data_IF_529451878186
#
_entry.id   IF_529451878186
#
_cell.length_a   1.000
_cell.length_b   1.000
_cell.length_c   1.000
_cell.angle_alpha   90.00
_cell.angle_beta   90.00
_cell.angle_gamma   90.00
#
_symmetry.space_group_name_H-M   'P 1'
#
loop_
_entity.id
_entity.type
_entity.pdbx_description
1 polymer ?
#
# COMPACT_ATOMS: atom_id res chain seq x y z
N UNK A 1 5.27 -15.94 19.61
CA UNK A 1 7.18 -16.62 20.29
C UNK A 1 6.81 -17.82 19.59
N UNK A 2 8.11 -18.12 19.11
CA UNK A 2 7.99 -19.79 18.91
C UNK A 2 8.78 -20.76 19.97
N UNK A 3 7.69 -22.15 20.30
CA UNK A 3 7.77 -22.91 21.20
C UNK A 3 8.41 -24.25 20.54
N UNK A 4 9.41 -24.70 21.02
CA UNK A 4 10.26 -25.72 20.61
C UNK A 4 9.46 -27.05 21.29
N UNK A 5 8.73 -27.93 20.73
CA UNK A 5 7.92 -29.49 21.12
C UNK A 5 8.60 -30.19 20.37
N UNK A 6 9.59 -31.20 20.46
CA UNK A 6 9.77 -32.27 19.68
C UNK A 6 10.70 -31.97 19.06
N UNK A 7 11.89 -31.15 18.61
CA UNK A 7 12.04 -30.29 17.57
C UNK A 7 11.36 -29.71 16.44
N UNK A 8 10.17 -29.42 16.85
CA UNK A 8 8.83 -28.53 15.88
C UNK A 8 8.96 -27.18 16.36
N UNK A 9 8.87 -25.95 16.13
CA UNK A 9 8.60 -24.81 16.42
C UNK A 9 6.93 -24.52 15.74
N UNK A 10 6.01 -24.02 16.92
CA UNK A 10 4.97 -23.51 16.70
C UNK A 10 4.45 -21.97 16.82
N UNK A 11 4.15 -21.21 16.22
CA UNK A 11 3.70 -20.34 16.32
C UNK A 11 2.45 -20.15 17.53
N UNK A 12 2.68 -18.80 18.50
CA UNK A 12 1.31 -18.91 19.44
C UNK A 12 1.01 -17.53 19.75
N UNK A 13 -0.43 -17.44 19.58
CA UNK A 13 -0.88 -16.30 19.72
C UNK A 13 -1.40 -15.95 21.43
N UNK A 14 -0.78 -14.61 21.86
CA UNK A 14 -0.71 -14.89 23.09
C UNK A 14 -1.76 -13.33 23.72
N UNK A 15 -2.23 -13.72 24.95
CA UNK A 15 -3.31 -12.03 25.33
C UNK A 15 -2.82 -11.88 26.06
N UNK A 16 -1.51 -10.45 26.34
CA UNK A 16 -1.10 -10.42 27.20
C UNK A 16 -1.94 -8.99 28.09
N UNK A 17 -1.90 -9.42 29.33
CA UNK A 17 -2.30 -7.68 29.58
C UNK A 17 -0.89 -6.45 30.27
N UNK A 18 -1.49 -5.63 29.63
CA UNK A 18 -0.66 -4.29 29.73
C UNK A 18 -1.16 -3.68 31.33
N UNK A 19 -0.02 -3.64 32.07
CA UNK A 19 -0.06 -3.26 33.19
C UNK A 19 0.65 -1.25 33.40
N UNK A 20 0.69 -0.58 34.65
CA UNK A 20 1.35 0.44 34.65
C UNK A 20 2.87 0.40 34.06
N UNK A 21 3.43 -0.66 34.20
CA UNK A 21 5.03 -1.10 34.67
C UNK A 21 4.96 -1.81 33.11
N UNK A 22 4.53 -1.39 32.23
CA UNK A 22 4.61 -2.56 30.86
C UNK A 22 3.62 -3.88 30.50
N UNK A 23 3.71 -4.61 29.65
CA UNK A 23 3.37 -5.82 29.48
C UNK A 23 4.07 -7.02 30.31
N UNK A 24 3.00 -7.88 30.51
CA UNK A 24 3.32 -9.22 31.45
C UNK A 24 3.88 -10.09 30.73
N UNK A 25 5.37 -10.57 31.10
CA UNK A 25 6.34 -11.05 30.30
C UNK A 25 5.70 -12.45 30.23
N UNK A 26 4.70 -12.97 30.69
CA UNK A 26 3.84 -14.48 30.66
C UNK A 26 2.42 -14.33 30.39
N UNK A 27 1.89 -13.51 29.25
CA UNK A 27 0.71 -13.57 28.57
C UNK A 27 0.06 -14.75 28.53
N UNK A 28 -1.22 -14.78 28.72
CA UNK A 28 -1.93 -16.53 28.34
C UNK A 28 -1.81 -16.65 27.24
N UNK A 29 -1.65 -18.29 26.83
CA UNK A 29 -2.14 -18.98 25.59
C UNK A 29 -3.26 -18.62 25.16
N UNK A 30 -3.31 -17.68 23.66
CA UNK A 30 -5.06 -17.74 23.19
C UNK A 30 -5.59 -19.10 22.46
N UNK A 31 -4.27 -19.02 21.96
CA UNK A 31 -4.24 -19.88 20.42
C UNK A 31 -2.84 -20.58 20.18
N UNK A 32 -2.53 -21.66 20.03
CA UNK A 32 -1.46 -22.48 19.47
C UNK A 32 -1.81 -22.71 18.19
N UNK A 33 -0.78 -22.53 17.41
CA UNK A 33 -1.18 -22.93 15.66
C UNK A 33 -0.64 -24.41 15.78
N UNK A 34 -1.96 -25.33 15.55
CA UNK A 34 -1.77 -26.91 15.33
C UNK A 34 -0.95 -27.30 14.29
N UNK A 35 -0.75 -26.21 13.19
CA UNK A 35 0.30 -26.20 11.67
C UNK A 35 1.94 -26.06 12.44
N UNK A 36 2.29 -27.87 12.80
CA UNK A 36 4.03 -27.51 12.93
C UNK A 36 3.99 -27.30 11.59
N UNK A 37 5.55 -27.06 11.74
CA UNK A 37 6.06 -26.67 10.10
C UNK A 37 6.48 -28.41 9.87
N UNK A 38 4.85 -29.24 9.17
CA UNK A 38 5.14 -30.79 8.81
C UNK A 38 5.62 -30.75 7.70
N UNK A 39 6.26 -29.77 6.47
CA UNK A 39 6.44 -29.72 5.99
C UNK A 39 8.05 -30.63 5.57
N UNK A 40 7.93 -31.82 5.63
CA UNK A 40 8.99 -32.49 5.29
C UNK A 40 9.28 -31.94 3.92
N UNK A 41 9.96 -31.33 3.37
CA UNK A 41 10.85 -31.11 2.16
C UNK A 41 11.11 -32.35 1.51
N UNK A 42 10.39 -32.66 0.57
CA UNK A 42 10.87 -34.52 0.50
C UNK A 42 12.09 -34.42 -0.23
N UNK A 43 13.16 -33.87 0.31
CA UNK A 43 14.81 -33.88 0.10
C UNK A 43 15.44 -33.59 0.88
N UNK A 44 15.38 -32.96 2.35
CA UNK A 44 16.19 -32.65 3.05
C UNK A 44 15.37 -32.15 4.47
N UNK A 45 16.30 -33.10 5.48
CA UNK A 45 16.39 -32.55 6.84
C UNK A 45 16.79 -31.58 7.54
N UNK A 46 16.41 -29.72 6.83
CA UNK A 46 16.84 -28.60 7.14
C UNK A 46 15.31 -28.25 7.74
N UNK A 47 15.10 -27.93 9.20
CA UNK A 47 14.41 -27.51 9.80
C UNK A 47 14.30 -26.26 9.58
N UNK A 48 14.34 -25.93 8.44
CA UNK A 48 14.01 -23.71 8.49
C UNK A 48 12.94 -23.62 8.29
N UNK A 49 11.89 -23.73 8.96
CA UNK A 49 10.86 -22.63 9.24
C UNK A 49 10.92 -21.41 9.67
N UNK A 50 11.46 -20.72 8.93
CA UNK A 50 11.12 -19.18 8.97
C UNK A 50 10.28 -18.42 9.59
N UNK A 51 9.71 -18.54 10.43
CA UNK A 51 8.34 -18.28 11.02
C UNK A 51 7.98 -16.29 11.18
N UNK A 52 7.37 -15.97 10.10
CA UNK A 52 6.72 -15.34 10.38
C UNK A 52 5.22 -15.64 10.29
N UNK A 53 4.50 -15.88 11.59
CA UNK A 53 2.68 -16.50 11.21
C UNK A 53 2.25 -15.17 11.76
N UNK A 54 1.61 -15.08 10.82
CA UNK A 54 0.42 -13.61 11.32
C UNK A 54 -1.30 -14.63 11.47
N UNK A 55 -1.87 -13.72 12.05
CA UNK A 55 -3.23 -14.69 12.92
C UNK A 55 -4.31 -13.51 12.35
N UNK A 56 -5.43 -13.71 11.69
CA UNK A 56 -6.20 -13.09 11.27
C UNK A 56 -7.34 -12.96 11.88
N UNK A 57 -7.74 -12.53 13.02
CA UNK A 57 -9.28 -12.54 13.95
C UNK A 57 -10.36 -12.31 13.29
N UNK A 58 -11.48 -12.66 13.69
CA UNK A 58 -12.34 -12.04 13.24
C UNK A 58 -12.86 -11.32 14.73
N UNK A 59 -14.23 -10.50 14.44
CA UNK A 59 -14.92 -8.94 15.14
C UNK A 59 -15.02 -10.18 16.62
N UNK A 60 -15.09 -10.85 17.13
CA UNK A 60 -14.83 -11.48 18.41
C UNK A 60 -13.47 -11.99 19.07
N UNK A 61 -12.33 -11.38 17.70
CA UNK A 61 -10.98 -11.57 18.80
C UNK A 61 -10.26 -13.05 18.44
N UNK A 62 -11.45 -14.01 17.75
CA UNK A 62 -11.02 -15.18 17.57
C UNK A 62 -10.11 -15.47 16.24
N UNK A 63 -8.96 -16.15 16.51
CA UNK A 63 -8.17 -16.23 15.23
C UNK A 63 -9.00 -17.05 13.98
N UNK A 64 -9.12 -17.02 13.07
CA UNK A 64 -9.81 -17.37 11.88
C UNK A 64 -8.72 -18.09 10.62
N UNK A 65 -7.61 -17.33 10.19
CA UNK A 65 -6.68 -17.79 9.78
C UNK A 65 -5.26 -17.37 10.18
N UNK A 66 -4.46 -18.25 9.93
CA UNK A 66 -3.20 -17.90 10.37
C UNK A 66 -2.24 -18.34 9.00
N UNK A 67 -1.61 -17.49 8.66
CA UNK A 67 -0.10 -17.28 7.63
C UNK A 67 0.98 -17.67 7.84
N UNK A 68 1.40 -18.39 6.96
CA UNK A 68 2.72 -19.02 7.62
C UNK A 68 3.71 -19.51 6.36
N UNK A 69 4.78 -18.39 6.70
CA UNK A 69 5.84 -19.01 5.07
C UNK A 69 6.55 -19.41 5.31
N UNK A 70 7.75 -20.34 4.40
CA UNK A 70 8.63 -21.33 4.18
C UNK A 70 9.42 -21.13 3.50
N UNK A 71 10.88 -20.84 3.21
CA UNK A 71 11.60 -20.94 2.33
C UNK A 71 12.11 -22.13 1.80
N UNK A 72 11.61 -22.22 0.53
CA UNK A 72 11.89 -23.87 -0.56
C UNK A 72 13.44 -24.06 -0.69
N UNK A 73 13.81 -25.07 -1.25
CA UNK A 73 15.34 -25.53 -1.43
C UNK A 73 15.69 -24.58 -2.59
N UNK A 74 15.16 -24.01 -3.11
CA UNK A 74 15.48 -23.60 -4.15
C UNK A 74 15.37 -22.22 -4.14
N UNK A 75 15.14 -21.30 -2.89
CA UNK A 75 15.15 -20.32 -2.15
C UNK A 75 13.70 -19.67 -2.24
N UNK A 76 12.88 -19.65 -3.20
CA UNK A 76 11.85 -19.35 -2.97
C UNK A 76 10.73 -19.24 -1.49
N UNK A 77 9.95 -18.24 -0.91
CA UNK A 77 9.10 -17.94 -0.12
C UNK A 77 7.81 -18.28 -0.64
N UNK A 78 7.01 -19.08 0.11
CA UNK A 78 5.93 -19.44 0.00
C UNK A 78 4.89 -19.30 1.51
N UNK A 79 3.98 -18.70 1.00
CA UNK A 79 2.88 -18.18 2.10
C UNK A 79 2.06 -18.97 2.00
N UNK A 80 1.64 -20.16 3.30
CA UNK A 80 0.42 -20.76 3.24
C UNK A 80 -0.28 -20.30 3.72
N UNK A 81 -1.88 -20.16 3.77
CA UNK A 81 -2.95 -19.69 4.50
C UNK A 81 -3.54 -21.68 5.13
N UNK A 82 -3.92 -21.38 6.42
CA UNK A 82 -4.43 -22.41 6.94
C UNK A 82 -6.00 -21.51 8.29
N UNK A 83 -6.74 -22.47 7.49
CA UNK A 83 -8.15 -22.06 8.59
C UNK A 83 -7.83 -22.51 10.19
N UNK A 84 -8.30 -21.91 11.18
CA UNK A 84 -8.25 -22.27 12.37
C UNK A 84 -9.05 -23.69 12.91
N UNK A 85 -9.92 -23.54 12.18
CA UNK A 85 -10.87 -24.73 12.82
C UNK A 85 -11.09 -26.08 12.04
N UNK A 86 -10.46 -25.95 11.14
CA UNK A 86 -10.41 -27.08 10.20
C UNK A 86 -8.88 -27.97 10.35
N UNK A 87 -9.06 -28.80 11.02
CA UNK A 87 -8.09 -30.05 10.96
C UNK A 87 -7.17 -30.19 9.47
N UNK A 88 -8.19 -29.79 8.56
CA UNK A 88 -7.97 -30.63 7.77
C UNK A 88 -7.77 -29.23 5.99
N UNK A 89 -8.14 -28.40 6.18
CA UNK A 89 -7.88 -27.10 5.05
C UNK A 89 -6.66 -27.04 4.99
N UNK A 90 -5.85 -26.99 4.23
CA UNK A 90 -4.68 -26.32 3.56
C UNK A 90 -4.61 -25.77 2.33
N UNK A 91 -4.77 -24.31 2.61
CA UNK A 91 -4.79 -23.50 1.71
C UNK A 91 -3.38 -23.36 0.84
N UNK A 92 -3.09 -24.05 -0.20
CA UNK A 92 -1.74 -24.08 -1.26
C UNK A 92 -1.56 -22.98 -1.84
N UNK A 93 -1.63 -22.16 -1.67
CA UNK A 93 -1.33 -21.25 -2.56
C UNK A 93 -0.63 -20.33 -2.54
N UNK A 94 0.17 -20.08 -3.44
CA UNK A 94 1.24 -19.49 -3.17
C UNK A 94 0.94 -17.32 -3.44
N UNK A 95 1.43 -16.96 -2.10
CA UNK A 95 1.21 -15.97 -1.46
C UNK A 95 2.35 -14.95 -1.48
N UNK A 96 3.51 -15.15 -2.15
CA UNK A 96 4.57 -14.68 -2.24
C UNK A 96 4.87 -13.00 -2.69
N UNK A 97 3.64 -12.70 -3.51
CA UNK A 97 3.59 -11.81 -4.63
C UNK A 97 2.26 -10.37 -3.56
N UNK A 98 1.53 -11.24 -2.36
CA UNK A 98 0.37 -10.74 -2.45
C UNK A 98 0.87 -10.19 -1.03
N UNK A 99 0.26 -8.78 -0.79
CA UNK A 99 -0.23 -8.40 0.42
C UNK A 99 -1.58 -8.63 1.14
N UNK A 100 -1.93 -9.35 1.95
CA UNK A 100 -3.19 -8.93 2.99
C UNK A 100 -3.52 -8.12 3.29
N UNK A 101 -4.92 -7.64 2.65
CA UNK A 101 -5.36 -6.40 3.26
C UNK A 101 -6.79 -6.71 4.22
N UNK A 102 -6.86 -8.09 4.14
CA UNK A 102 -7.89 -8.56 5.13
C UNK A 102 -8.61 -9.79 5.00
N UNK A 103 -9.95 -9.97 5.58
CA UNK A 103 -10.70 -11.26 5.62
C UNK A 103 -12.34 -11.39 5.95
N UNK A 104 -12.58 -12.04 4.95
CA UNK A 104 -14.42 -12.34 5.49
C UNK A 104 -14.92 -13.97 5.77
N UNK A 105 -16.25 -14.36 6.03
CA UNK A 105 -16.22 -15.56 5.82
C UNK A 105 -15.36 -16.28 4.95
N UNK A 106 -15.61 -15.69 3.57
CA UNK A 106 -15.42 -16.91 2.10
C UNK A 106 -14.10 -16.54 1.71
N UNK A 107 -13.44 -15.37 2.02
CA UNK A 107 -12.76 -14.77 1.21
C UNK A 107 -11.28 -14.63 1.77
N UNK A 108 -9.85 -14.21 1.36
CA UNK A 108 -9.21 -13.35 1.89
C UNK A 108 -8.80 -12.22 0.63
N UNK A 109 -8.91 -10.96 0.83
CA UNK A 109 -8.46 -9.82 0.52
C UNK A 109 -7.08 -9.65 0.26
N UNK A 110 -6.57 -9.42 -0.98
CA UNK A 110 -5.42 -9.35 -1.46
C UNK A 110 -4.82 -8.39 -2.07
N UNK A 111 -3.40 -7.24 -1.56
CA UNK A 111 -3.19 -6.63 -2.90
C UNK A 111 -2.02 -7.75 -3.88
N UNK A 112 -2.13 -7.42 -5.17
CA UNK A 112 -1.56 -8.03 -6.32
C UNK A 112 -2.57 -8.37 -6.80
N UNK A 113 -2.14 -8.63 -8.35
CA UNK A 113 -3.01 -9.54 -9.22
C UNK A 113 -2.23 -10.52 -10.04
N UNK A 114 -3.15 -11.89 -10.34
CA UNK A 114 -2.71 -12.97 -10.36
C UNK A 114 -1.89 -12.48 -11.99
N UNK A 115 -2.15 -11.94 -12.69
CA UNK A 115 -1.69 -11.70 -14.17
C UNK A 115 -0.35 -10.93 -13.62
N UNK A 116 -0.02 -10.20 -13.15
CA UNK A 116 1.04 -9.80 -12.68
C UNK A 116 0.94 -8.42 -13.45
N UNK A 117 -0.21 -7.66 -14.30
CA UNK A 117 0.16 -6.52 -14.83
C UNK A 117 -0.28 -5.27 -13.89
N UNK A 118 -1.08 -5.55 -13.02
CA UNK A 118 -1.13 -4.05 -12.05
C UNK A 118 -0.90 -4.72 -10.45
N UNK A 119 -0.78 -3.82 -9.83
CA UNK A 119 -0.83 -3.39 -8.42
C UNK A 119 -2.26 -3.50 -7.86
N UNK A 120 -2.88 -4.36 -7.91
CA UNK A 120 -4.91 -4.29 -7.83
C UNK A 120 -5.38 -4.86 -6.39
N UNK A 121 -6.38 -5.63 -6.49
CA UNK A 121 -7.00 -5.36 -5.39
C UNK A 121 -7.74 -6.92 -6.55
N UNK A 122 -7.47 -7.91 -5.18
CA UNK A 122 -7.76 -9.26 -5.45
C UNK A 122 -8.48 -10.22 -4.53
N UNK A 123 -9.74 -11.05 -5.00
CA UNK A 123 -10.24 -12.10 -3.55
C UNK A 123 -9.90 -13.50 -3.65
N UNK A 124 -8.73 -14.10 -2.78
CA UNK A 124 -8.18 -15.63 -2.68
C UNK A 124 -9.92 -16.41 -1.81
N UNK A 125 -10.41 -17.05 -3.19
CA UNK A 125 -11.29 -18.12 -2.38
C UNK A 125 -11.47 -19.08 -1.67
N UNK A 126 -11.94 -18.95 -0.34
CA UNK A 126 -11.11 -20.07 0.43
C UNK A 126 -11.54 -21.61 0.39
N UNK A 127 -12.55 -21.79 -0.11
CA UNK A 127 -13.58 -22.89 -0.80
C UNK A 127 -12.63 -23.14 -2.08
N UNK A 128 -12.67 -22.42 -3.30
CA UNK A 128 -11.88 -22.84 -4.41
C UNK A 128 -10.73 -22.98 -4.69
N UNK A 129 -10.10 -21.80 -3.81
CA UNK A 129 -8.72 -21.55 -3.38
C UNK A 129 -8.25 -20.63 -4.92
N UNK A 130 -8.91 -20.57 -5.88
CA UNK A 130 -8.95 -19.10 -7.00
C UNK A 130 -8.67 -18.24 -6.28
N UNK A 131 -7.31 -17.29 -6.60
CA UNK A 131 -7.65 -15.65 -7.02
C UNK A 131 -8.28 -15.12 -8.04
N UNK A 132 -8.80 -14.07 -8.05
CA UNK A 132 -9.37 -13.20 -8.79
C UNK A 132 -9.66 -11.87 -8.16
N UNK A 133 -9.14 -11.36 -9.50
CA UNK A 133 -9.24 -9.73 -9.77
C UNK A 133 -10.50 -9.27 -9.18
N UNK A 134 -10.33 -7.91 -8.21
CA UNK A 134 -11.65 -7.21 -8.53
C UNK A 134 -11.75 -6.05 -8.16
N UNK A 135 -10.55 -5.25 -8.92
CA UNK A 135 -11.12 -3.66 -8.84
C UNK A 135 -11.02 -3.22 -10.41
N UNK A 136 -11.35 -2.26 -11.03
CA UNK A 136 -11.80 -2.07 -12.33
C UNK A 136 -10.11 -2.21 -13.22
N UNK A 137 -10.09 -2.52 -14.36
CA UNK A 137 -8.73 -2.47 -15.49
C UNK A 137 -8.61 -1.34 -15.34
N UNK A 138 -9.07 -0.42 -15.01
CA UNK A 138 -8.25 0.60 -15.76
C UNK A 138 -7.39 1.75 -14.17
N UNK A 139 -7.64 0.86 -12.99
CA UNK A 139 -6.88 0.41 -11.74
C UNK A 139 -6.13 0.22 -11.91
N UNK A 140 -4.80 0.57 -11.23
CA UNK A 140 -3.48 -0.33 -11.95
C UNK A 140 -2.96 -0.06 -10.22
N UNK A 141 -2.77 0.85 -9.49
CA UNK A 141 -2.58 0.77 -8.35
C UNK A 141 -2.96 1.20 -6.80
N UNK A 142 -2.86 -0.40 -5.79
CA UNK A 142 -3.45 0.17 -4.57
C UNK A 142 -2.76 1.46 -3.58
N UNK A 143 -3.45 2.19 -2.89
CA UNK A 143 -3.13 3.14 -2.45
C UNK A 143 -3.70 3.19 -0.75
N UNK A 144 -4.71 2.25 -0.23
CA UNK A 144 -5.09 1.74 0.34
C UNK A 144 -6.71 1.45 1.11
N UNK A 145 -6.48 0.30 2.45
CA UNK A 145 -8.00 -0.06 2.55
C UNK A 145 -8.63 0.75 3.48
N UNK A 146 -9.89 0.51 3.74
CA UNK A 146 -10.72 1.36 4.23
C UNK A 146 -11.91 -0.06 5.36
N UNK A 147 -11.98 -0.58 6.02
CA UNK A 147 -12.62 -1.04 6.99
C UNK A 147 -12.74 -0.85 8.27
N UNK A 148 -13.87 -1.06 8.58
CA UNK A 148 -14.43 -0.66 9.86
C UNK A 148 -14.13 -1.49 10.85
N UNK A 149 -14.47 -0.76 11.63
CA UNK A 149 -13.72 -0.99 13.55
C UNK A 149 -13.92 -2.56 14.13
N UNK A 150 -15.03 -3.22 13.41
CA UNK A 150 -15.71 -4.72 13.40
C UNK A 150 -15.56 -5.50 12.09
N UNK A 151 -15.06 -5.11 11.35
CA UNK A 151 -14.70 -5.60 10.05
C UNK A 151 -13.17 -6.06 9.38
N UNK A 152 -12.42 -7.13 9.54
CA UNK A 152 -11.61 -7.40 8.89
C UNK A 152 -11.17 -7.24 7.54
N UNK A 153 -12.69 -7.17 6.65
CA UNK A 153 -12.56 -7.40 5.41
C UNK A 153 -12.59 -5.59 5.18
N UNK A 154 -12.35 -5.20 3.55
CA UNK A 154 -12.10 -3.54 3.65
C UNK A 154 -14.03 -3.57 3.14
N UNK A 155 -14.53 -2.43 3.33
CA UNK A 155 -15.48 -1.73 3.04
C UNK A 155 -15.45 -1.08 1.41
N UNK A 156 -14.18 -0.48 1.40
CA UNK A 156 -13.46 0.32 0.27
C UNK A 156 -12.49 0.20 0.21
N UNK A 157 -11.47 0.60 -1.32
CA UNK A 157 -10.02 0.89 -1.47
C UNK A 157 -9.59 2.13 -2.38
N UNK A 158 -8.68 2.97 -1.74
CA UNK A 158 -8.17 3.91 -2.92
C UNK A 158 -7.34 3.01 -3.69
N UNK A 159 -7.65 3.98 -5.10
CA UNK A 159 -6.39 3.04 -6.33
C UNK A 159 -6.28 4.62 -7.29
N UNK A 160 -5.18 3.87 -7.94
CA UNK A 160 -4.82 5.57 -9.19
C UNK A 160 -5.26 4.21 -10.15
N UNK A 161 -6.19 5.13 -10.84
CA UNK A 161 -6.51 4.93 -12.16
C UNK A 161 -6.54 5.38 -13.07
N UNK A 162 -6.43 6.07 -14.03
CA UNK A 162 -5.51 6.59 -15.15
C UNK A 162 -5.19 7.94 -14.74
N UNK A 163 -4.15 7.60 -13.49
CA UNK A 163 -3.26 8.76 -12.52
C UNK A 163 -4.28 9.55 -11.83
N UNK A 164 -5.20 9.38 -11.92
CA UNK A 164 -6.11 10.11 -10.92
C UNK A 164 -6.59 9.00 -9.65
N UNK A 165 -6.91 10.03 -8.58
CA UNK A 165 -7.27 9.03 -6.88
C UNK A 165 -8.55 8.58 -7.17
N UNK A 166 -9.12 7.72 -7.02
CA UNK A 166 -10.46 6.62 -7.44
C UNK A 166 -10.66 5.68 -5.77
N UNK A 167 -12.20 6.02 -5.31
CA UNK A 167 -12.52 5.15 -4.62
C UNK A 167 -13.07 3.73 -4.86
N UNK A 168 -12.84 2.89 -4.93
CA UNK A 168 -13.54 1.28 -5.17
C UNK A 168 -14.31 0.86 -3.86
N UNK A 169 -15.52 1.35 -3.96
CA UNK A 169 -16.71 0.46 -2.88
C UNK A 169 -16.95 -0.82 -3.12
N UNK A 170 -16.91 -0.95 -2.37
CA UNK A 170 -17.44 -2.73 -2.56
C UNK A 170 -18.77 -3.25 -1.74
N UNK A 171 -18.97 -2.40 -0.70
CA UNK A 171 -19.96 -2.37 0.13
C UNK A 171 -20.64 -1.58 0.55
N UNK A 172 -21.84 -1.13 -0.47
CA UNK A 172 -22.91 -0.17 -0.60
C UNK A 172 -23.63 0.28 0.56
N UNK A 173 -24.01 -0.26 1.35
CA UNK A 173 -25.02 -0.11 1.81
C UNK A 173 -24.02 -0.23 3.52
N UNK A 174 -22.52 -0.52 3.98
CA UNK A 174 -22.01 -0.19 4.34
C UNK A 174 -22.11 1.51 5.12
N UNK A 175 -22.02 2.06 5.90
CA UNK A 175 -22.41 3.39 6.83
C UNK A 175 -20.85 4.05 6.66
N UNK A 176 -20.01 3.77 7.16
CA UNK A 176 -18.62 4.19 6.63
C UNK A 176 -18.25 3.96 5.19
N UNK A 177 -18.93 3.54 3.96
CA UNK A 177 -18.57 3.63 3.28
C UNK A 177 -19.03 4.67 2.29
N UNK A 178 -20.34 4.78 2.97
CA UNK A 178 -20.95 6.07 2.37
C UNK A 178 -20.74 7.18 3.16
N UNK A 179 -20.63 7.37 4.40
CA UNK A 179 -19.59 8.93 4.63
C UNK A 179 -18.32 8.73 4.09
N UNK A 180 -17.67 8.01 3.85
CA UNK A 180 -16.10 7.59 2.90
C UNK A 180 -16.96 8.44 1.69
N UNK A 181 -17.60 7.86 0.70
CA UNK A 181 -17.92 8.23 -0.16
C UNK A 181 -18.62 9.69 -0.59
N UNK A 182 -19.43 10.33 0.49
CA UNK A 182 -19.85 11.28 0.90
C UNK A 182 -18.51 12.60 0.52
N UNK A 183 -17.39 12.09 1.95
CA UNK A 183 -16.36 12.82 1.94
C UNK A 183 -15.57 13.06 0.36
N UNK A 184 -14.90 11.64 -0.51
CA UNK A 184 -14.59 12.08 -1.43
C UNK A 184 -15.23 12.93 -2.27
N UNK A 185 -16.41 12.85 -2.26
CA UNK A 185 -17.07 13.72 -3.40
C UNK A 185 -16.99 15.46 -3.16
N UNK A 186 -16.29 15.77 -1.90
CA UNK A 186 -16.50 16.60 -1.19
C UNK A 186 -15.28 17.24 -0.96
N UNK A 187 -14.08 16.45 -1.23
CA UNK A 187 -12.44 16.64 -1.53
C UNK A 187 -11.98 15.72 -2.25
N UNK A 188 -12.53 16.03 -3.83
CA UNK A 188 -11.85 15.62 -5.18
C UNK A 188 -10.57 15.55 -4.89
N UNK A 189 -9.93 14.11 -5.47
CA UNK A 189 -8.20 14.14 -5.28
C UNK A 189 -7.65 14.04 -4.18
N UNK A 190 -8.17 14.42 -3.06
CA UNK A 190 -7.67 14.72 -1.86
C UNK A 190 -7.58 13.19 -0.87
N UNK A 191 -6.52 12.89 -0.10
CA UNK A 191 -6.53 11.16 0.71
C UNK A 191 -7.16 11.89 2.18
N UNK A 192 -8.17 10.79 1.87
CA UNK A 192 -9.23 10.95 3.24
C UNK A 192 -8.32 9.99 4.56
N UNK A 193 -7.83 10.01 5.35
CA UNK A 193 -7.88 9.01 6.26
C UNK A 193 -8.29 9.19 7.68
N UNK A 194 -9.32 8.10 7.85
CA UNK A 194 -9.89 8.33 9.06
C UNK A 194 -8.80 8.23 10.35
N UNK A 195 -8.75 9.01 11.52
CA UNK A 195 -8.24 8.44 12.41
C UNK A 195 -9.17 7.42 13.85
N UNK A 196 -9.09 7.92 14.62
CA UNK A 196 -9.92 7.18 15.71
C UNK A 196 -10.98 7.21 16.00
N UNK A 197 -12.01 6.60 15.97
CA UNK A 197 -13.58 7.19 16.40
C UNK A 197 -13.54 7.16 17.63
N UNK A 198 -15.08 7.69 17.83
CA UNK A 198 -15.48 7.60 19.26
C UNK A 198 -15.88 6.15 19.71
N UNK A 199 -16.14 5.45 20.88
CA UNK A 199 -16.56 4.58 21.41
C UNK A 199 -17.88 4.15 21.04
N UNK A 200 -18.67 5.18 20.71
CA UNK A 200 -20.07 5.06 20.27
C UNK A 200 -20.08 5.29 18.57
N UNK A 201 -18.51 5.31 17.76
CA UNK A 201 -18.87 5.64 16.73
C UNK A 201 -19.77 6.55 16.03
N UNK A 202 -19.74 7.89 16.51
CA UNK A 202 -20.49 9.13 16.49
C UNK A 202 -19.82 10.00 16.01
N UNK A 203 -18.24 9.91 16.03
CA UNK A 203 -17.24 11.18 15.99
C UNK A 203 -15.85 10.57 15.32
N UNK A 204 -14.96 11.09 14.59
CA UNK A 204 -13.76 10.69 14.35
C UNK A 204 -13.30 11.50 13.63
N UNK A 205 -11.79 11.58 14.16
CA UNK A 205 -10.95 12.50 13.66
C UNK A 205 -10.58 12.09 12.03
N UNK A 206 -10.94 13.07 11.30
CA UNK A 206 -10.26 12.83 9.72
C UNK A 206 -8.90 13.81 9.29
N UNK A 207 -8.06 13.49 8.58
CA UNK A 207 -6.84 13.92 8.15
C UNK A 207 -7.44 13.67 6.93
N UNK A 208 -7.03 15.27 5.93
CA UNK A 208 -7.00 15.34 4.66
C UNK A 208 -6.26 15.69 4.12
N UNK A 209 -5.19 15.55 3.39
CA UNK A 209 -4.17 15.91 2.34
C UNK A 209 -4.12 15.87 1.29
N UNK A 210 -3.14 16.50 0.46
CA UNK A 210 -2.84 16.25 -1.25
C UNK A 210 -1.25 16.85 -1.32
N UNK A 211 -0.46 16.86 -2.73
CA UNK A 211 0.41 17.13 -2.30
C UNK A 211 0.70 18.99 -2.31
N UNK A 212 -0.09 19.79 -2.56
CA UNK A 212 -0.56 21.16 -2.23
C UNK A 212 -0.73 21.35 -0.60
N UNK A 213 -1.66 20.14 0.08
CA UNK A 213 -1.63 20.39 1.65
C UNK A 213 -1.04 19.40 2.50
N UNK A 214 -0.35 19.60 3.02
CA UNK A 214 0.49 18.97 4.11
C UNK A 214 -0.69 17.62 5.18
N UNK A 215 -1.60 18.69 5.53
CA UNK A 215 -2.71 17.89 6.41
C UNK A 215 -3.48 19.14 7.25
N UNK A 216 -4.57 18.84 6.90
CA UNK A 216 -5.77 19.56 7.72
C UNK A 216 -6.58 18.44 8.03
N UNK A 217 -6.63 18.47 9.68
CA UNK A 217 -7.65 17.46 10.70
C UNK A 217 -9.05 17.80 11.15
N UNK A 218 -9.75 17.62 10.71
CA UNK A 218 -11.03 17.65 11.14
C UNK A 218 -11.64 16.54 11.81
N UNK A 219 -12.82 17.45 12.88
CA UNK A 219 -13.51 16.60 13.84
C UNK A 219 -14.99 15.96 12.54
N UNK A 220 -15.17 14.95 12.30
CA UNK A 220 -16.31 14.73 11.98
C UNK A 220 -17.12 14.15 13.32
N UNK A 221 -18.43 14.73 13.29
CA UNK A 221 -19.72 14.93 14.33
C UNK A 221 -21.06 14.57 13.55
N UNK A 222 -21.30 13.06 13.14
CA UNK A 222 -22.23 12.54 12.97
C UNK A 222 -23.32 12.96 13.46
N UNK A 223 -23.41 13.22 14.63
CA UNK A 223 -25.05 13.78 15.42
C UNK A 223 -25.01 14.72 14.87
N UNK A 224 -24.60 15.82 14.29
CA UNK A 224 -24.67 17.07 14.04
C UNK A 224 -24.88 17.31 12.49
N UNK A 225 -24.26 16.02 12.02
CA UNK A 225 -23.73 16.28 10.05
C UNK A 225 -22.58 17.15 9.66
N UNK A 226 -21.81 17.65 10.78
CA UNK A 226 -20.84 18.29 10.45
C UNK A 226 -19.50 17.90 10.77
N UNK A 227 -18.36 18.82 9.51
CA UNK A 227 -17.37 18.44 9.95
C UNK A 227 -16.20 19.86 9.90
N UNK A 228 -15.67 19.93 11.48
CA UNK A 228 -15.37 21.17 11.88
C UNK A 228 -13.88 20.89 11.81
N UNK A 229 -13.31 21.69 11.40
CA UNK A 229 -11.91 21.84 11.48
C UNK A 229 -11.21 22.69 12.44
N UNK A 230 -10.25 21.53 12.98
CA UNK A 230 -9.37 21.72 14.36
C UNK A 230 -8.12 21.77 14.07
N UNK A 231 -7.20 21.31 13.07
CA UNK A 231 -5.53 22.47 12.89
C UNK A 231 -5.53 21.64 11.55
N UNK A 232 -4.27 22.28 11.18
CA UNK A 232 -3.47 22.26 10.29
C UNK A 232 -2.05 21.44 10.18
N UNK A 233 -1.50 20.72 10.18
CA UNK A 233 0.04 20.38 10.22
C UNK A 233 1.25 21.39 9.75
N UNK A 234 0.63 22.44 8.92
CA UNK A 234 1.91 23.39 8.45
C UNK A 234 0.70 24.77 9.14
N UNK A 235 1.85 25.61 8.73
CA UNK A 235 1.46 27.32 8.89
C UNK A 235 2.12 27.76 7.58
N UNK A 236 2.27 27.25 6.54
CA UNK A 236 2.96 28.06 5.25
C UNK A 236 1.28 28.48 4.43
N UNK A 237 1.48 29.11 4.18
CA UNK A 237 0.02 29.41 3.50
C UNK A 237 -0.19 28.52 1.85
N UNK A 238 -1.35 28.42 1.76
CA UNK A 238 -1.76 27.65 1.00
C UNK A 238 -1.46 27.94 -0.78
N UNK A 239 -1.51 29.21 -0.46
CA UNK A 239 -1.22 30.08 -1.92
C UNK A 239 0.31 30.16 -2.61
N UNK A 240 1.24 29.49 -1.86
CA UNK A 240 2.66 29.28 -1.89
C UNK A 240 2.79 27.55 -2.07
N UNK A 241 1.93 26.78 -1.91
CA UNK A 241 1.90 25.48 -2.15
C UNK A 241 1.46 24.95 -3.27
N UNK A 242 2.60 24.02 -4.24
CA UNK A 242 2.43 24.10 -5.31
C UNK A 242 1.79 22.01 -5.29
N UNK A 243 0.98 21.89 -6.29
CA UNK A 243 0.43 20.76 -6.59
C UNK A 243 1.43 19.62 -8.00
N UNK A 244 1.46 18.61 -7.28
CA UNK A 244 1.77 17.56 -8.08
C UNK A 244 0.88 17.39 -9.57
N UNK A 245 1.32 17.12 -10.53
CA UNK A 245 0.54 16.63 -12.41
C UNK A 245 0.95 15.20 -12.33
N UNK A 246 0.27 14.24 -11.77
CA UNK A 246 0.73 12.78 -12.75
C UNK A 246 0.79 12.80 -14.26
N UNK A 247 1.62 12.16 -14.18
CA UNK A 247 2.10 12.08 -15.90
C UNK A 247 2.65 9.93 -16.33
N UNK A 248 2.48 10.23 -17.47
CA UNK A 248 2.80 8.80 -18.47
C UNK A 248 3.87 9.19 -19.54
N UNK A 249 4.64 8.48 -19.60
CA UNK A 249 5.63 8.50 -20.95
C UNK A 249 6.00 7.51 -21.03
N UNK A 250 5.99 7.35 -22.39
CA UNK A 250 6.44 5.96 -23.56
C UNK A 250 7.53 6.22 -23.79
N UNK A 251 8.22 5.19 -23.50
CA UNK A 251 9.54 4.82 -23.74
C UNK A 251 9.99 4.34 -25.63
N UNK A 252 11.42 4.30 -25.48
CA UNK A 252 11.40 4.32 -27.17
C UNK A 252 10.98 2.46 -27.32
N UNK A 253 10.86 1.59 -26.10
CA UNK A 253 10.85 0.03 -26.44
C UNK A 253 9.48 0.10 -26.13
N UNK A 254 8.58 1.23 -25.98
CA UNK A 254 7.15 0.72 -26.18
C UNK A 254 6.86 0.75 -24.53
N UNK A 255 7.11 0.71 -23.27
CA UNK A 255 6.78 0.60 -22.34
C UNK A 255 6.32 1.66 -21.66
N UNK A 256 4.85 1.57 -20.95
CA UNK A 256 4.46 3.06 -20.42
C UNK A 256 5.07 3.13 -19.08
N UNK A 257 5.88 4.36 -18.58
CA UNK A 257 6.09 5.08 -17.19
C UNK A 257 5.61 5.66 -16.72
N UNK A 258 5.74 6.20 -15.65
CA UNK A 258 4.57 7.05 -14.76
C UNK A 258 5.70 7.87 -13.62
N UNK A 259 4.72 8.87 -13.35
CA UNK A 259 5.88 9.69 -12.81
C UNK A 259 5.20 11.08 -11.88
N UNK A 260 5.51 11.92 -11.32
CA UNK A 260 4.56 13.12 -11.32
C UNK A 260 5.86 14.30 -11.16
N UNK A 261 4.94 15.54 -11.57
CA UNK A 261 5.60 16.68 -12.20
C UNK A 261 4.96 17.49 -11.31
N UNK A 262 5.83 18.55 -10.46
CA UNK A 262 5.48 19.29 -9.08
C UNK A 262 6.01 21.24 -10.52
N UNK A 263 5.16 21.55 -10.57
CA UNK A 263 5.38 22.94 -11.56
C UNK A 263 5.92 24.12 -10.59
N UNK A 264 6.33 25.03 -10.54
CA UNK A 264 6.13 26.91 -9.88
C UNK A 264 5.16 27.16 -10.67
N UNK A 265 4.37 28.18 -9.71
CA UNK A 265 3.56 29.44 -9.90
C UNK A 265 3.99 30.44 -10.74
N UNK A 266 5.15 30.28 -10.96
CA UNK A 266 5.57 31.53 -11.75
C UNK A 266 6.43 31.08 -12.66
N UNK A 267 7.59 32.01 -12.90
CA UNK A 267 8.56 31.38 -14.20
C UNK A 267 9.72 30.24 -14.16
N UNK A 268 9.63 29.54 -14.54
CA UNK A 268 10.36 28.01 -14.72
C UNK A 268 11.40 28.34 -14.50
N UNK A 269 12.55 28.04 -14.12
CA UNK A 269 14.23 28.40 -14.56
C UNK A 269 14.72 27.38 -14.67
N UNK A 270 14.68 25.81 -14.09
CA UNK A 270 15.82 24.87 -14.14
C UNK A 270 14.42 23.88 -13.74
N UNK A 271 14.78 22.66 -14.30
CA UNK A 271 14.39 21.19 -13.93
C UNK A 271 14.98 20.48 -13.37
N UNK A 272 14.45 19.83 -11.90
CA UNK A 272 15.51 18.26 -11.17
C UNK A 272 14.53 17.25 -11.79
N UNK A 273 15.26 16.61 -12.20
CA UNK A 273 14.84 14.75 -12.21
C UNK A 273 15.06 13.99 -10.66
N UNK A 274 14.13 14.14 -10.00
CA UNK A 274 14.40 13.29 -8.83
C UNK A 274 14.05 12.09 -8.83
N UNK A 275 14.78 11.04 -8.48
CA UNK A 275 14.91 10.07 -8.48
C UNK A 275 14.81 8.85 -7.40
N UNK A 276 13.98 8.45 -6.94
CA UNK A 276 13.93 7.60 -5.87
C UNK A 276 14.87 6.48 -6.13
N UNK A 277 15.44 5.83 -4.76
CA UNK A 277 15.85 4.71 -4.38
C UNK A 277 15.50 3.14 -4.48
N UNK A 278 16.51 2.38 -4.37
CA UNK A 278 15.60 0.65 -4.72
C UNK A 278 16.75 0.26 -5.37
N UNK A 279 16.33 -0.30 -6.95
CA UNK A 279 15.47 0.26 -7.99
C UNK A 279 14.18 -0.13 -7.45
N UNK A 280 14.44 -1.41 -7.24
CA UNK A 280 13.09 -2.09 -6.82
C UNK A 280 12.33 -2.39 -5.72
N UNK A 281 10.85 -2.13 -5.44
CA UNK A 281 10.10 -2.12 -5.18
C UNK A 281 9.80 -0.89 -4.13
N UNK A 282 10.04 0.71 -4.32
CA UNK A 282 10.55 1.35 -3.86
C UNK A 282 9.53 2.46 -4.90
N UNK A 283 8.87 3.37 -4.53
CA UNK A 283 8.22 4.39 -5.57
C UNK A 283 7.89 5.82 -4.67
N UNK A 284 7.60 6.76 -5.94
CA UNK A 284 7.49 7.61 -5.56
C UNK A 284 5.53 7.88 -5.63
N UNK A 285 4.92 8.63 -4.84
CA UNK A 285 3.54 8.73 -4.95
C UNK A 285 3.08 10.64 -4.63
N UNK A 286 1.83 10.87 -5.41
CA UNK A 286 1.21 11.95 -5.11
C UNK A 286 0.99 11.92 -3.82
N UNK A 287 2.03 12.64 -3.14
CA UNK A 287 1.91 13.55 -1.83
C UNK A 287 2.91 14.46 -1.18
N UNK A 288 2.15 15.42 -0.18
CA UNK A 288 2.99 16.46 -0.16
C UNK A 288 4.67 16.29 0.68
N UNK A 289 5.90 16.93 -0.30
CA UNK A 289 6.67 16.43 0.28
C UNK A 289 7.35 18.33 0.08
N UNK A 290 7.86 18.20 1.45
CA UNK A 290 8.86 19.65 1.87
C UNK A 290 9.89 20.30 0.94
N UNK A 291 10.71 18.92 0.55
CA UNK A 291 11.86 19.80 -0.29
C UNK A 291 11.45 19.94 -1.72
N UNK A 292 10.37 19.22 -2.26
CA UNK A 292 9.81 19.42 -3.65
C UNK A 292 8.99 21.12 -3.55
N UNK A 293 8.42 21.29 -2.43
CA UNK A 293 8.06 22.51 -2.01
C UNK A 293 8.60 23.68 -2.34
N UNK A 294 10.27 23.19 -1.33
CA UNK A 294 11.21 24.28 -1.57
C UNK A 294 11.78 24.45 -3.18
N UNK A 295 11.69 23.83 -3.39
CA UNK A 295 12.41 24.07 -4.92
C UNK A 295 11.54 24.85 -5.49
N UNK A 296 10.47 23.88 -5.79
CA UNK A 296 9.35 24.91 -6.87
C UNK A 296 9.00 25.92 -6.65
N UNK A 297 9.24 26.71 -4.78
CA UNK A 297 9.16 28.07 -4.52
C UNK A 297 10.65 28.55 -4.73
N UNK A 298 11.30 27.89 -5.80
CA UNK A 298 12.53 29.01 -6.28
C UNK A 298 12.55 29.05 -7.87
N UNK A 299 11.18 28.19 -8.18
CA UNK A 299 11.31 28.20 -9.57
C UNK A 299 12.05 27.33 -10.44
N UNK A 300 12.24 26.20 -9.75
CA UNK A 300 12.79 24.80 -9.71
C UNK A 300 11.33 23.89 -10.37
N UNK A 301 11.15 23.35 -11.41
CA UNK A 301 10.34 22.45 -11.48
C UNK A 301 10.86 20.52 -10.94
N UNK A 302 9.96 19.55 -10.47
CA UNK A 302 10.93 18.63 -9.95
C UNK A 302 9.82 17.69 -11.26
N UNK A 303 10.74 16.95 -10.97
CA UNK A 303 9.84 15.65 -12.13
C UNK A 303 10.62 14.46 -11.28
N UNK A 304 9.72 13.59 -10.48
CA UNK A 304 9.37 12.64 -9.99
C UNK A 304 9.38 11.41 -11.26
N UNK A 305 9.97 10.28 -11.41
CA UNK A 305 9.94 9.23 -12.34
C UNK A 305 9.94 7.73 -11.56
N UNK A 306 8.97 7.17 -11.84
CA UNK A 306 8.61 5.97 -11.48
C UNK A 306 8.87 5.33 -12.54
N UNK A 307 10.10 4.62 -12.81
CA UNK A 307 10.51 3.89 -13.79
C UNK A 307 10.44 2.26 -13.82
N UNK A 308 10.68 1.72 -15.13
CA UNK A 308 10.09 -0.03 -14.90
C UNK A 308 11.02 -0.52 -13.49
N UNK A 309 10.90 -1.16 -13.12
CA UNK A 309 11.55 -1.96 -11.35
C UNK A 309 10.49 -1.32 -10.19
N UNK A 310 10.15 -0.10 -10.14
CA UNK A 310 9.43 0.40 -9.12
C UNK A 310 8.20 -0.22 -9.13
N UNK A 311 7.81 -0.42 -7.65
CA UNK A 311 6.86 -0.97 -7.13
C UNK A 311 5.20 -0.41 -7.31
N UNK A 312 4.24 -1.50 -6.86
CA UNK A 312 3.20 -0.48 -6.89
C UNK A 312 1.96 -0.57 -7.94
N UNK A 313 3.05 -0.67 -9.67
CA UNK A 313 2.39 -0.84 -11.15
C UNK A 313 2.70 -2.72 -11.33
N UNK A 314 2.23 -3.80 -10.12
CA UNK A 314 2.47 -5.08 -10.66
C UNK A 314 4.00 -5.36 -10.83
N UNK A 315 3.72 -6.53 -10.67
CA UNK A 315 5.12 -7.50 -10.79
C UNK A 315 5.76 -7.89 -11.87
N UNK A 316 4.86 -7.63 -13.20
CA UNK A 316 5.54 -7.50 -14.22
C UNK A 316 6.45 -6.25 -14.61
N UNK A 317 6.03 -4.80 -13.85
CA UNK A 317 7.04 -3.45 -14.20
C UNK A 317 7.40 -3.65 -13.36
N UNK A 318 7.87 -4.58 -12.21
CA UNK A 318 9.11 -4.27 -11.07
C UNK A 318 10.10 -5.17 -11.61
N UNK A 319 9.65 -6.74 -12.27
CA UNK A 319 10.67 -7.63 -12.90
C UNK A 319 11.39 -6.52 -14.09
N UNK A 320 10.56 -6.06 -15.00
CA UNK A 320 10.94 -5.40 -15.96
C UNK A 320 12.26 -4.39 -15.78
N UNK A 321 12.43 -4.24 -14.72
CA UNK A 321 13.58 -3.25 -14.45
C UNK A 321 14.57 -4.48 -13.80
N UNK A 322 14.80 -5.41 -13.33
CA UNK A 322 15.66 -6.24 -12.88
C UNK A 322 16.84 -6.39 -13.45
N UNK A 323 18.02 -5.97 -13.40
CA UNK A 323 19.35 -6.39 -13.91
C UNK A 323 19.44 -5.22 -14.77
N UNK A 324 17.76 -4.25 -15.14
CA UNK A 324 18.84 -3.15 -15.71
C UNK A 324 18.81 -1.72 -15.15
N UNK A 325 19.53 -1.83 -14.21
CA UNK A 325 20.34 -1.16 -13.70
C UNK A 325 21.08 0.41 -14.39
N UNK A 326 21.89 0.11 -15.10
CA UNK A 326 22.58 1.18 -16.18
C UNK A 326 22.20 1.15 -17.20
N UNK A 327 21.19 0.59 -17.59
CA UNK A 327 20.36 -0.06 -18.91
C UNK A 327 18.98 0.61 -19.04
N UNK A 328 17.68 0.11 -19.15
CA UNK A 328 16.73 0.53 -19.47
C UNK A 328 15.85 1.28 -18.33
N UNK A 329 16.40 1.29 -16.94
CA UNK A 329 15.82 2.14 -16.17
C UNK A 329 16.51 3.71 -16.51
N UNK A 330 17.95 3.71 -16.58
CA UNK A 330 18.35 5.16 -16.87
C UNK A 330 17.74 5.63 -18.29
N UNK A 331 17.23 4.94 -19.32
CA UNK A 331 16.67 5.17 -20.76
C UNK A 331 15.03 5.66 -20.37
N UNK A 332 14.66 4.96 -19.23
CA UNK A 332 13.41 5.59 -18.86
C UNK A 332 13.43 6.79 -17.92
N UNK A 333 14.18 6.83 -17.33
CA UNK A 333 14.52 8.32 -16.21
C UNK A 333 15.16 9.56 -17.08
N UNK A 334 15.45 9.24 -18.64
CA UNK A 334 16.04 9.84 -19.85
C UNK A 334 14.72 10.48 -20.31
N UNK A 335 13.98 9.50 -20.95
CA UNK A 335 12.90 9.56 -22.23
C UNK A 335 12.09 11.06 -21.29
N UNK A 336 11.61 10.41 -20.18
CA UNK A 336 10.65 11.34 -19.02
C UNK A 336 11.28 12.54 -19.00
N UNK A 337 12.52 12.90 -18.45
CA UNK A 337 13.14 14.47 -17.97
C UNK A 337 13.34 15.11 -19.72
N UNK A 338 13.59 14.41 -20.67
CA UNK A 338 13.41 15.13 -22.11
C UNK A 338 12.25 15.22 -22.67
N UNK A 339 11.08 14.88 -22.10
CA UNK A 339 9.80 15.19 -22.75
C UNK A 339 9.29 15.66 -22.00
N UNK A 340 9.62 16.16 -20.12
CA UNK A 340 9.19 17.89 -19.67
C UNK A 340 10.02 18.44 -19.51
N UNK A 341 11.40 18.77 -20.60
CA UNK A 341 12.56 19.60 -20.84
C UNK A 341 11.59 20.28 -22.00
N UNK A 342 11.18 19.61 -22.81
CA UNK A 342 10.27 20.00 -24.52
C UNK A 342 9.19 21.01 -23.87
N UNK A 343 8.19 20.31 -23.01
CA UNK A 343 6.70 20.78 -22.18
C UNK A 343 7.94 22.07 -21.98
N UNK A 344 8.40 21.93 -20.83
CA UNK A 344 9.05 23.51 -20.25
C UNK A 344 9.23 23.93 -20.61
N UNK A 345 10.56 24.05 -22.01
CA UNK A 345 11.07 24.84 -23.07
C UNK A 345 12.33 25.24 -22.11
N UNK A 346 13.20 24.02 -21.30
CA UNK A 346 14.21 23.95 -20.51
C UNK A 346 15.14 23.17 -20.90
N UNK A 347 16.51 23.78 -20.81
CA UNK A 347 17.52 23.70 -21.81
C UNK A 347 18.46 22.71 -20.93
N UNK A 348 18.96 21.63 -21.56
CA UNK A 348 20.15 20.21 -20.59
C UNK A 348 20.95 21.02 -19.93
N UNK A 349 21.61 22.30 -19.89
CA UNK A 349 22.00 23.21 -19.07
C UNK A 349 21.25 23.59 -18.03
N UNK A 350 20.15 23.49 -18.19
CA UNK A 350 19.39 23.84 -17.17
C UNK A 350 18.61 23.12 -15.70
N UNK A 351 18.69 21.84 -16.77
CA UNK A 351 18.65 20.81 -15.67
C UNK A 351 19.36 19.23 -14.67
N UNK A 352 19.00 19.12 -13.82
CA UNK A 352 19.98 18.37 -12.83
C UNK A 352 19.49 17.20 -12.56
N UNK A 353 19.99 16.16 -12.33
CA UNK A 353 19.24 14.73 -11.92
C UNK A 353 19.82 14.51 -9.98
N UNK A 354 18.73 14.48 -9.40
CA UNK A 354 18.88 14.31 -8.11
C UNK A 354 18.48 13.07 -7.70
N UNK A 355 19.15 12.55 -6.28
CA UNK A 355 17.95 11.31 -5.40
C UNK A 355 19.26 10.39 -4.67
N UNK A 356 18.74 9.46 -3.81
CA UNK A 356 19.08 9.01 -2.94
C UNK A 356 18.75 7.77 -2.92
#
# INVERSE_FOLDING_TARGET
>A
VPENKRGYRYANLRKISLTKKGPEPKGENVYVSNVACQYKLKYRSSNFCNQSSIFLLDKTKKPVLTLSSTISSDGKTYVYAHLTDSDTTKIDVDLEEYGIIGIDENNVWLTGDPSGETFGVSLLNLKTEQITRINPEECHSYLGGFSSLNSTAPYAVGMECEGEKDLIVFDQDNRDAQILSNLARSFPGKNIRFGNWTDNNDKALLQISDSSNIAEVFLLDLNEGQLKYIATASNVPKDLLHKNESRSFITSDNEQIYGYLTKPKGEIKKLVAYVHGGPHGPRDYDGFDPFEQYLASKGIAILKVNFRGSGGYGKNYEESGYQEWGGLIMNDIATATKEIQEELGISRDDTCVAGA
#
